data_IF_919554767585
#
_entry.id   IF_919554767585
#
_cell.length_a   1.000
_cell.length_b   1.000
_cell.length_c   1.000
_cell.angle_alpha   90.00
_cell.angle_beta   90.00
_cell.angle_gamma   90.00
#
_symmetry.space_group_name_H-M   'P 1'
#
loop_
_entity.id
_entity.type
_entity.pdbx_description
1 polymer ?
#
# COMPACT_ATOMS: atom_id res chain seq x y z
N UNK A 1 15.97 -10.42 45.69
CA UNK A 1 14.79 -10.52 46.42
C UNK A 1 13.69 -10.96 44.84
N UNK A 2 12.79 -11.87 45.36
CA UNK A 2 11.88 -12.37 44.88
C UNK A 2 11.03 -11.94 44.02
N UNK A 3 10.73 -12.54 43.15
CA UNK A 3 9.77 -12.68 42.17
C UNK A 3 8.51 -12.76 42.98
N UNK A 4 7.40 -12.20 42.32
CA UNK A 4 6.11 -13.17 41.59
C UNK A 4 5.63 -12.78 40.42
N UNK A 5 5.41 -13.56 39.30
CA UNK A 5 4.86 -14.88 38.68
C UNK A 5 3.24 -14.53 38.76
N UNK A 6 2.48 -14.02 38.13
CA UNK A 6 1.32 -14.44 37.48
C UNK A 6 1.08 -15.06 36.84
N UNK A 7 0.48 -15.89 37.01
CA UNK A 7 -0.75 -17.37 37.18
C UNK A 7 -1.19 -17.04 35.70
N UNK A 8 -1.15 -18.14 34.63
CA UNK A 8 -2.02 -18.41 33.76
C UNK A 8 -3.84 -18.81 34.41
N UNK A 9 -4.84 -18.59 33.65
CA UNK A 9 -5.88 -19.08 33.81
C UNK A 9 -6.78 -19.74 32.75
N UNK A 10 -6.80 -20.82 32.54
CA UNK A 10 -7.50 -21.49 31.77
C UNK A 10 -8.61 -21.21 31.52
N UNK A 11 -9.76 -21.78 31.52
CA UNK A 11 -10.97 -22.34 31.21
C UNK A 11 -11.35 -22.66 29.63
N UNK A 12 -11.53 -24.00 29.49
CA UNK A 12 -12.02 -25.30 29.44
C UNK A 12 -14.05 -24.92 29.74
N UNK A 13 -14.08 -25.98 28.35
CA UNK A 13 -15.44 -26.37 28.04
C UNK A 13 -16.12 -25.70 26.92
N UNK A 14 -17.30 -26.40 26.06
CA UNK A 14 -17.25 -27.78 26.42
C UNK A 14 -18.17 -28.23 24.58
N UNK A 15 -18.26 -29.53 24.50
CA UNK A 15 -18.65 -30.24 23.61
C UNK A 15 -20.31 -29.91 23.36
N UNK A 16 -21.02 -30.01 22.25
CA UNK A 16 -22.24 -30.45 22.32
C UNK A 16 -22.31 -31.00 20.77
N UNK A 17 -22.70 -32.39 20.69
CA UNK A 17 -22.89 -33.34 19.41
C UNK A 17 -24.45 -33.43 19.56
N UNK A 18 -24.99 -33.17 18.16
CA UNK A 18 -26.55 -33.77 18.20
C UNK A 18 -26.62 -33.79 16.37
N UNK A 19 -26.58 -35.66 15.86
CA UNK A 19 -27.39 -36.28 16.03
C UNK A 19 -28.72 -36.07 15.02
N UNK A 20 -29.04 -36.75 14.19
CA UNK A 20 -30.09 -37.39 13.57
C UNK A 20 -31.43 -37.17 13.35
N UNK A 21 -32.18 -36.56 12.09
CA UNK A 21 -33.05 -37.26 11.91
C UNK A 21 -33.26 -38.10 10.41
N UNK A 22 -33.45 -39.35 10.30
CA UNK A 22 -34.10 -40.35 9.13
C UNK A 22 -35.29 -39.68 8.88
N UNK A 23 -35.67 -39.84 7.95
CA UNK A 23 -37.18 -39.86 7.07
C UNK A 23 -36.93 -41.09 6.02
N UNK A 24 -37.48 -41.77 6.03
CA UNK A 24 -38.03 -42.95 5.40
C UNK A 24 -39.40 -42.74 4.82
N UNK A 25 -39.11 -42.44 3.35
CA UNK A 25 -40.52 -42.13 2.57
C UNK A 25 -40.17 -42.63 1.41
N UNK A 26 -40.83 -44.37 1.40
CA UNK A 26 -40.69 -45.28 -0.06
C UNK A 26 -42.07 -44.78 -0.25
N UNK A 27 -41.80 -44.00 -1.97
CA UNK A 27 -42.95 -43.96 -3.07
C UNK A 27 -42.97 -44.29 -4.05
N UNK A 28 -43.78 -44.93 -4.86
CA UNK A 28 -43.15 -45.98 -6.14
C UNK A 28 -43.53 -45.37 -7.45
N UNK A 29 -42.58 -45.24 -8.49
CA UNK A 29 -42.47 -45.35 -9.75
C UNK A 29 -43.79 -44.63 -10.43
N UNK A 30 -43.12 -43.38 -11.59
CA UNK A 30 -43.14 -43.37 -12.67
C UNK A 30 -41.72 -42.79 -13.58
N UNK A 31 -41.86 -44.04 -14.34
CA UNK A 31 -41.02 -43.74 -15.53
C UNK A 31 -41.38 -42.57 -16.51
N UNK A 32 -40.54 -41.61 -16.47
CA UNK A 32 -40.70 -40.52 -17.34
C UNK A 32 -38.91 -40.18 -17.98
N UNK A 33 -38.39 -40.52 -18.84
CA UNK A 33 -37.43 -40.35 -19.24
C UNK A 33 -37.09 -38.91 -19.91
N UNK A 34 -37.09 -37.84 -18.87
CA UNK A 34 -36.80 -36.31 -18.30
C UNK A 34 -35.37 -36.20 -18.83
N UNK A 35 -34.38 -35.53 -19.42
CA UNK A 35 -33.46 -35.27 -19.34
C UNK A 35 -32.80 -34.54 -17.99
N UNK A 36 -31.59 -35.13 -17.10
CA UNK A 36 -31.35 -34.28 -16.95
C UNK A 36 -30.91 -33.07 -16.74
N UNK A 37 -31.41 -31.87 -16.31
CA UNK A 37 -31.00 -30.51 -16.48
C UNK A 37 -29.21 -30.65 -16.12
N UNK A 38 -28.55 -30.79 -16.59
CA UNK A 38 -26.67 -30.83 -16.24
C UNK A 38 -27.07 -29.75 -14.85
N UNK A 39 -26.31 -29.98 -14.14
CA UNK A 39 -25.87 -29.73 -13.07
C UNK A 39 -24.78 -28.89 -13.32
N UNK A 40 -24.49 -27.77 -13.86
CA UNK A 40 -23.19 -27.05 -14.38
C UNK A 40 -22.19 -27.42 -12.89
N UNK A 41 -21.60 -28.11 -13.02
CA UNK A 41 -20.51 -28.30 -12.05
C UNK A 41 -19.98 -26.79 -11.95
N UNK A 42 -19.22 -26.63 -10.83
CA UNK A 42 -19.05 -24.84 -10.82
C UNK A 42 -17.79 -24.62 -11.13
N UNK A 43 -17.73 -23.77 -11.87
CA UNK A 43 -16.29 -23.51 -13.01
C UNK A 43 -15.36 -23.59 -12.08
N UNK A 44 -14.34 -24.37 -13.08
CA UNK A 44 -13.12 -24.66 -12.23
C UNK A 44 -12.27 -23.43 -11.39
N UNK A 45 -12.14 -23.50 -10.12
CA UNK A 45 -10.85 -22.23 -9.43
C UNK A 45 -9.96 -21.96 -10.85
N UNK A 46 -10.03 -20.58 -11.02
CA UNK A 46 -8.79 -20.11 -11.56
C UNK A 46 -7.20 -20.70 -11.24
N UNK A 47 -6.89 -21.07 -12.16
CA UNK A 47 -5.65 -21.84 -12.05
C UNK A 47 -4.57 -21.28 -12.32
N UNK A 48 -4.51 -20.09 -13.30
CA UNK A 48 -2.84 -19.31 -13.96
C UNK A 48 -3.60 -18.10 -14.03
N UNK A 49 -2.32 -17.15 -13.76
CA UNK A 49 -2.92 -15.58 -13.56
C UNK A 49 -3.52 -14.91 -14.92
N UNK A 50 -3.64 -15.20 -15.69
CA UNK A 50 -4.71 -14.67 -17.03
C UNK A 50 -5.96 -15.20 -16.50
N UNK A 51 -6.37 -16.14 -15.90
CA UNK A 51 -7.49 -16.78 -15.24
C UNK A 51 -7.67 -16.20 -14.23
N UNK A 52 -7.07 -15.86 -12.94
CA UNK A 52 -6.57 -15.48 -12.33
C UNK A 52 -7.13 -13.47 -12.26
N UNK A 53 -6.29 -13.04 -13.30
CA UNK A 53 -6.89 -11.43 -13.44
C UNK A 53 -7.92 -11.30 -14.02
N UNK A 54 -9.21 -12.24 -14.89
CA UNK A 54 -9.89 -12.11 -15.51
C UNK A 54 -11.05 -12.83 -14.42
N UNK A 55 -10.71 -13.17 -13.46
CA UNK A 55 -11.67 -13.56 -12.22
C UNK A 55 -11.77 -12.36 -11.27
N UNK A 56 -10.89 -11.24 -11.51
CA UNK A 56 -10.97 -9.80 -10.65
C UNK A 56 -12.26 -9.51 -10.82
N UNK A 57 -12.90 -8.86 -10.00
CA UNK A 57 -13.95 -7.72 -9.89
C UNK A 57 -13.75 -6.72 -8.75
N UNK A 58 -14.62 -5.90 -10.00
CA UNK A 58 -14.79 -4.66 -9.21
C UNK A 58 -16.52 -4.59 -8.84
N UNK A 59 -16.37 -3.08 -7.15
CA UNK A 59 -17.60 -3.16 -6.39
C UNK A 59 -17.58 -1.76 -6.75
N UNK A 60 -19.13 -1.19 -6.83
CA UNK A 60 -19.35 -0.01 -7.05
C UNK A 60 -18.94 0.54 -5.93
N UNK A 61 -18.41 2.11 -6.75
CA UNK A 61 -17.68 2.82 -5.57
C UNK A 61 -18.64 3.70 -4.93
N UNK A 62 -18.91 3.57 -3.53
CA UNK A 62 -19.83 4.37 -2.76
C UNK A 62 -19.62 5.80 -2.94
N UNK A 63 -20.82 6.76 -2.82
CA UNK A 63 -21.03 8.18 -2.74
C UNK A 63 -20.03 8.27 -1.87
N UNK A 64 -18.65 8.91 -1.78
CA UNK A 64 -18.03 9.85 -1.09
C UNK A 64 -18.65 11.51 -0.96
N UNK A 65 -18.23 12.01 0.26
CA UNK A 65 -18.19 13.55 0.23
C UNK A 65 -17.19 14.06 -1.06
N UNK A 66 -17.23 14.86 -0.87
CA UNK A 66 -16.55 15.48 -2.41
C UNK A 66 -15.08 15.69 -1.31
N UNK A 67 -13.89 15.74 -2.22
CA UNK A 67 -12.73 15.84 -1.91
C UNK A 67 -12.06 16.78 -1.11
N UNK A 68 -11.75 16.54 -0.23
CA UNK A 68 -11.81 18.50 0.83
C UNK A 68 -10.63 19.62 -0.16
N UNK A 69 -10.98 20.86 0.22
CA UNK A 69 -9.96 21.58 -0.11
C UNK A 69 -8.42 21.66 0.38
N UNK A 70 -7.51 21.55 -0.33
CA UNK A 70 -5.82 21.92 0.15
C UNK A 70 -5.33 22.93 0.73
N UNK A 71 -4.67 22.81 1.30
CA UNK A 71 -3.83 24.30 2.39
C UNK A 71 -3.31 24.84 1.23
N UNK A 72 -3.32 26.02 1.33
CA UNK A 72 -2.45 26.69 0.34
C UNK A 72 -1.14 26.42 -0.23
N UNK A 73 -0.36 26.97 -1.18
CA UNK A 73 0.51 26.44 -1.58
C UNK A 73 1.73 26.84 -0.83
N UNK A 74 2.85 26.37 -0.42
CA UNK A 74 3.93 26.74 0.71
C UNK A 74 4.56 27.80 -0.01
N UNK A 75 4.68 28.46 0.73
CA UNK A 75 5.95 30.09 0.45
C UNK A 75 7.15 29.50 0.85
N UNK A 76 8.15 30.57 -0.19
CA UNK A 76 9.41 30.14 0.30
C UNK A 76 10.15 29.93 0.95
N UNK A 77 10.11 30.12 2.51
CA UNK A 77 10.53 30.61 3.71
C UNK A 77 9.87 28.52 4.37
N UNK A 78 8.70 28.65 3.78
CA UNK A 78 8.08 27.46 4.34
C UNK A 78 8.74 26.14 3.70
N UNK A 79 8.93 26.29 2.39
CA UNK A 79 9.66 25.22 1.38
C UNK A 79 10.89 25.05 1.79
N UNK A 80 11.74 26.07 2.34
CA UNK A 80 12.68 25.78 3.10
C UNK A 80 13.13 25.53 4.11
N UNK A 81 12.05 25.81 5.29
CA UNK A 81 11.92 25.35 6.66
C UNK A 81 11.71 23.84 6.29
N UNK A 82 10.62 23.29 5.37
CA UNK A 82 10.35 22.05 5.32
C UNK A 82 11.89 20.90 4.57
N UNK A 83 12.41 21.53 3.79
CA UNK A 83 13.20 21.00 2.99
C UNK A 83 14.47 20.80 4.41
N UNK A 84 14.72 21.66 5.07
CA UNK A 84 15.72 21.18 7.16
C UNK A 84 15.44 20.21 7.40
N UNK A 85 13.71 20.26 7.33
CA UNK A 85 13.14 19.47 8.67
C UNK A 85 13.34 18.04 8.20
N UNK A 86 13.08 17.92 6.38
CA UNK A 86 12.66 16.41 5.43
C UNK A 86 14.57 15.88 5.39
N UNK A 87 15.66 16.62 5.77
CA UNK A 87 16.80 16.46 5.58
C UNK A 87 17.00 16.30 6.91
N UNK A 88 16.77 16.96 8.11
CA UNK A 88 16.67 16.35 9.56
C UNK A 88 16.38 14.83 10.07
N UNK A 89 15.22 14.94 9.39
CA UNK A 89 14.15 13.24 9.41
C UNK A 89 15.18 12.61 8.67
N UNK A 90 15.81 12.61 7.62
CA UNK A 90 16.20 11.42 7.05
C UNK A 90 17.55 11.37 7.61
N UNK A 91 18.64 12.53 7.97
CA UNK A 91 19.61 11.94 8.71
C UNK A 91 18.99 11.14 10.11
N UNK A 92 18.38 11.71 11.11
CA UNK A 92 17.88 10.71 12.27
C UNK A 92 17.65 8.96 11.71
N UNK A 93 17.49 8.98 10.44
CA UNK A 93 17.15 7.58 9.67
C UNK A 93 18.67 6.98 9.42
N UNK A 94 19.28 7.77 9.32
CA UNK A 94 21.22 7.54 9.06
C UNK A 94 21.34 6.82 10.95
N UNK A 95 21.44 7.43 11.89
CA UNK A 95 21.66 7.53 13.03
C UNK A 95 20.95 6.35 13.76
N UNK A 96 19.75 5.98 13.20
CA UNK A 96 19.18 4.65 13.78
C UNK A 96 19.64 3.58 13.31
N UNK A 97 20.39 3.31 12.10
CA UNK A 97 21.55 2.42 11.79
C UNK A 97 22.96 2.40 12.20
N UNK A 98 23.60 3.85 12.14
CA UNK A 98 24.85 4.16 12.49
C UNK A 98 25.03 5.47 13.50
N UNK A 99 24.95 5.09 14.50
CA UNK A 99 24.25 5.80 15.63
C UNK A 99 25.30 6.94 16.05
N UNK A 100 26.84 6.45 15.68
CA UNK A 100 28.26 7.21 15.42
C UNK A 100 28.65 8.48 14.17
N UNK A 101 27.70 7.96 13.28
CA UNK A 101 28.13 8.85 12.15
C UNK A 101 27.89 10.15 12.23
N UNK A 102 29.10 11.04 11.55
CA UNK A 102 28.87 12.28 11.12
C UNK A 102 28.07 12.59 10.28
N UNK A 103 27.34 13.40 10.60
CA UNK A 103 26.30 14.29 9.20
C UNK A 103 27.45 15.17 8.34
N UNK A 104 27.19 14.80 6.88
CA UNK A 104 28.35 15.76 6.21
C UNK A 104 27.78 17.41 6.18
N UNK A 105 28.50 18.37 5.99
CA UNK A 105 28.19 19.94 5.35
C UNK A 105 26.80 20.16 4.95
N UNK A 106 25.86 21.15 4.70
CA UNK A 106 24.82 20.65 3.99
C UNK A 106 25.22 20.74 2.43
N UNK A 107 24.93 19.88 1.74
CA UNK A 107 25.38 19.45 0.58
C UNK A 107 24.72 20.44 -0.44
N UNK A 108 23.86 21.10 -0.02
CA UNK A 108 22.47 21.69 -0.58
C UNK A 108 23.47 22.60 -1.67
N UNK A 109 23.19 22.26 -3.06
CA UNK A 109 23.47 23.08 -4.15
C UNK A 109 22.36 23.95 -4.99
N UNK A 110 21.53 23.19 -4.55
CA UNK A 110 20.07 24.40 -5.09
C UNK A 110 18.81 23.40 -5.66
N UNK A 111 17.52 23.57 -6.06
CA UNK A 111 16.97 22.97 -6.34
C UNK A 111 17.16 22.31 -7.94
N UNK A 112 16.39 21.60 -8.20
CA UNK A 112 16.34 20.58 -9.55
C UNK A 112 14.94 19.87 -9.86
N UNK A 113 14.35 19.77 -10.79
CA UNK A 113 13.21 19.48 -11.17
C UNK A 113 13.65 17.89 -11.46
N UNK A 114 12.52 16.87 -10.90
CA UNK A 114 12.49 15.60 -11.11
C UNK A 114 13.00 15.07 -12.05
N UNK A 115 13.01 15.64 -13.31
CA UNK A 115 13.84 15.15 -14.41
C UNK A 115 15.08 15.65 -14.42
N UNK A 116 15.17 16.60 -14.26
CA UNK A 116 16.94 17.50 -13.99
C UNK A 116 17.63 16.71 -12.99
N UNK A 117 16.53 16.01 -11.93
CA UNK A 117 17.41 15.13 -10.91
C UNK A 117 18.08 14.19 -11.00
N UNK A 118 17.70 13.31 -11.77
CA UNK A 118 17.71 11.71 -12.38
C UNK A 118 18.94 11.66 -12.64
N UNK A 119 19.72 12.39 -13.44
CA UNK A 119 21.54 11.97 -13.91
C UNK A 119 22.27 12.65 -12.91
N UNK A 120 22.13 13.67 -12.42
CA UNK A 120 22.85 14.31 -11.02
C UNK A 120 23.23 12.77 -10.17
N UNK A 121 21.23 12.54 -9.67
CA UNK A 121 21.39 11.80 -8.70
C UNK A 121 21.91 10.54 -8.65
N UNK A 122 22.14 9.66 -9.99
CA UNK A 122 22.71 8.80 -10.34
C UNK A 122 23.79 8.23 -10.38
N UNK A 123 24.56 9.58 -10.48
CA UNK A 123 26.14 9.98 -10.92
C UNK A 123 26.23 10.02 -9.90
N UNK A 124 25.93 10.83 -8.72
CA UNK A 124 26.09 10.66 -6.89
C UNK A 124 26.07 9.54 -6.55
N UNK A 125 25.20 8.62 -6.29
CA UNK A 125 25.14 7.90 -5.90
C UNK A 125 26.00 6.23 -6.24
N UNK A 126 26.47 6.15 -7.49
CA UNK A 126 27.36 5.48 -8.06
C UNK A 126 29.03 5.71 -7.48
N UNK A 127 28.84 6.76 -7.47
CA UNK A 127 30.11 7.89 -7.05
C UNK A 127 30.09 7.17 -5.35
N UNK A 128 29.56 7.27 -4.36
CA UNK A 128 29.17 6.92 -3.23
C UNK A 128 29.03 5.24 -3.14
N UNK A 129 29.15 4.56 -4.21
CA UNK A 129 29.07 3.28 -3.98
C UNK A 129 27.97 2.19 -3.83
N UNK A 130 26.54 2.79 -3.49
CA UNK A 130 25.47 2.79 -3.70
C UNK A 130 24.63 1.80 -4.99
N UNK A 131 24.08 0.69 -4.30
CA UNK A 131 23.67 -0.18 -5.58
C UNK A 131 22.49 0.45 -5.96
N UNK A 132 22.12 0.57 -7.63
CA UNK A 132 21.31 1.06 -8.13
C UNK A 132 20.20 -0.14 -8.80
N UNK A 133 19.36 0.39 -8.43
CA UNK A 133 18.15 -0.85 -9.17
C UNK A 133 17.10 0.90 -10.76
N UNK A 134 16.75 -0.19 -11.17
CA UNK A 134 15.43 0.43 -12.21
C UNK A 134 14.13 -0.09 -11.70
N UNK A 135 12.92 0.41 -11.30
CA UNK A 135 11.69 0.39 -10.97
C UNK A 135 10.83 1.22 -12.23
N UNK A 136 10.38 0.10 -13.01
CA UNK A 136 9.42 0.41 -14.22
C UNK A 136 7.84 0.16 -13.66
N UNK A 137 6.86 1.44 -13.94
CA UNK A 137 5.65 1.59 -14.09
C UNK A 137 4.94 0.64 -14.81
N UNK A 138 3.69 0.58 -14.69
CA UNK A 138 2.96 -0.13 -15.60
C UNK A 138 2.70 -0.09 -16.88
N UNK A 139 2.97 1.57 -17.22
CA UNK A 139 2.91 2.34 -17.77
C UNK A 139 4.54 1.92 -19.03
N UNK A 140 3.99 1.50 -20.26
CA UNK A 140 5.13 1.00 -20.38
C UNK A 140 6.35 1.91 -21.13
N UNK A 141 5.60 3.79 -21.25
CA UNK A 141 6.23 4.58 -21.44
C UNK A 141 6.42 5.93 -20.93
N UNK A 142 6.26 5.40 -19.50
CA UNK A 142 6.31 6.07 -17.94
C UNK A 142 8.29 6.05 -18.09
N UNK A 143 9.00 7.02 -17.74
CA UNK A 143 10.67 6.82 -17.75
C UNK A 143 10.45 5.93 -16.56
N UNK A 144 12.01 5.21 -16.11
CA UNK A 144 12.29 4.19 -14.96
C UNK A 144 12.45 5.32 -13.59
N UNK A 145 11.83 4.86 -12.37
CA UNK A 145 12.63 5.39 -11.14
C UNK A 145 13.57 4.65 -11.16
N UNK A 146 14.29 5.66 -10.27
CA UNK A 146 15.35 5.42 -9.72
C UNK A 146 15.42 4.64 -8.67
N UNK A 147 15.81 3.52 -8.07
CA UNK A 147 15.63 2.40 -6.46
C UNK A 147 17.30 2.99 -6.29
N UNK A 148 17.59 3.02 -5.06
CA UNK A 148 18.83 2.82 -4.40
C UNK A 148 18.86 1.79 -3.42
N UNK A 149 20.05 1.16 -2.81
CA UNK A 149 20.40 0.65 -1.81
C UNK A 149 21.75 0.42 -1.19
N UNK A 150 21.89 0.50 0.17
CA UNK A 150 23.58 0.91 0.78
C UNK A 150 23.29 -0.45 1.80
N UNK A 151 24.69 -1.14 1.66
CA UNK A 151 25.54 -1.81 2.11
C UNK A 151 26.23 -1.70 3.69
N UNK A 152 26.65 -0.64 3.49
CA UNK A 152 27.99 -0.01 4.82
C UNK A 152 27.31 1.64 4.95
N UNK A 153 27.74 1.75 6.12
CA UNK A 153 27.54 3.26 6.69
C UNK A 153 28.34 4.60 5.87
N UNK A 154 29.42 4.31 5.27
CA UNK A 154 29.93 4.82 4.04
C UNK A 154 29.34 5.29 3.32
N UNK A 155 28.17 4.27 2.21
CA UNK A 155 27.55 4.14 1.26
C UNK A 155 26.13 5.07 1.84
N UNK A 156 25.58 4.74 2.86
CA UNK A 156 24.31 5.49 3.31
C UNK A 156 24.78 6.88 3.68
N UNK A 157 25.80 7.36 4.67
CA UNK A 157 26.35 8.39 4.32
C UNK A 157 26.22 9.45 2.80
N UNK A 158 26.85 9.22 2.38
CA UNK A 158 26.78 9.31 0.90
C UNK A 158 25.83 9.27 -0.15
N UNK A 159 25.12 8.26 0.31
CA UNK A 159 23.55 8.43 -0.45
C UNK A 159 22.90 9.72 0.12
N UNK A 160 22.91 9.82 1.36
CA UNK A 160 22.13 10.60 2.08
C UNK A 160 22.62 12.16 1.88
N UNK A 161 23.72 12.41 1.60
CA UNK A 161 24.61 13.60 1.06
C UNK A 161 24.23 14.06 -0.80
N UNK A 162 23.83 12.81 -1.76
CA UNK A 162 23.59 12.69 -2.81
C UNK A 162 21.91 13.04 -3.11
N UNK A 163 21.15 12.50 -1.42
CA UNK A 163 19.81 13.33 -2.05
C UNK A 163 19.15 14.62 -1.29
N UNK A 164 20.30 14.87 -1.05
CA UNK A 164 20.37 16.74 -0.44
C UNK A 164 21.13 17.31 -1.10
N UNK A 165 21.99 17.15 -1.89
CA UNK A 165 22.65 17.82 -2.50
C UNK A 165 21.54 19.00 -3.66
N UNK A 166 20.72 17.78 -4.67
CA UNK A 166 19.70 18.72 -5.47
C UNK A 166 18.60 18.16 -5.32
N UNK A 167 17.74 18.88 -4.12
CA UNK A 167 16.07 18.20 -3.91
C UNK A 167 15.08 18.92 -4.85
N UNK A 168 14.14 18.01 -4.96
CA UNK A 168 12.83 18.61 -5.62
C UNK A 168 12.34 19.42 -4.54
N UNK A 169 12.11 20.67 -5.07
CA UNK A 169 11.17 22.06 -4.46
C UNK A 169 10.16 21.68 -3.43
N UNK A 170 10.03 21.55 -2.55
CA UNK A 170 8.49 21.21 -1.53
C UNK A 170 7.47 21.74 -2.01
N UNK A 171 6.84 22.42 -2.75
CA UNK A 171 5.50 23.84 -2.99
C UNK A 171 4.08 23.30 -2.82
N UNK A 172 4.23 22.12 -1.96
CA UNK A 172 2.54 21.94 -1.18
C UNK A 172 2.53 21.36 -0.14
N UNK A 173 1.96 21.92 0.95
CA UNK A 173 1.66 21.16 2.57
C UNK A 173 1.47 19.64 1.99
N UNK A 174 1.89 19.05 3.13
CA UNK A 174 1.06 17.60 3.35
C UNK A 174 -0.26 17.78 3.49
N UNK A 175 -1.36 16.35 3.35
CA UNK A 175 -2.54 16.19 3.24
C UNK A 175 -3.05 17.11 4.64
N UNK A 176 -3.62 17.83 4.47
CA UNK A 176 -4.23 18.44 5.92
C UNK A 176 -5.23 17.26 6.76
N UNK A 177 -6.03 17.00 7.60
CA UNK A 177 -6.73 16.50 8.55
C UNK A 177 -8.46 16.19 7.48
N UNK A 178 -8.83 16.86 6.90
CA UNK A 178 -9.74 16.71 6.15
C UNK A 178 -9.40 16.02 5.02
N UNK A 179 -8.55 16.10 4.09
CA UNK A 179 -7.75 15.36 3.34
C UNK A 179 -7.73 13.92 3.65
N UNK A 180 -6.75 13.50 4.77
CA UNK A 180 -6.16 12.21 5.46
C UNK A 180 -7.83 11.43 5.42
N UNK A 181 -8.77 12.34 6.45
CA UNK A 181 -9.54 11.88 6.83
C UNK A 181 -11.04 11.41 5.59
N UNK A 182 -10.75 12.03 4.48
CA UNK A 182 -11.35 11.25 3.02
C UNK A 182 -10.84 10.14 2.42
N UNK A 183 -9.58 10.21 2.63
CA UNK A 183 -8.46 8.98 2.19
C UNK A 183 -8.87 7.84 3.19
N UNK A 184 -9.35 7.66 4.49
CA UNK A 184 -9.29 6.85 5.14
C UNK A 184 -11.38 6.20 5.08
N UNK A 185 -11.86 7.21 4.87
CA UNK A 185 -13.05 6.97 4.53
C UNK A 185 -13.44 5.99 3.13
N UNK A 186 -12.35 6.60 1.98
CA UNK A 186 -12.14 5.91 0.85
C UNK A 186 -11.44 4.39 1.09
N UNK A 187 -10.64 4.33 1.88
CA UNK A 187 -10.09 2.82 2.17
C UNK A 187 -10.67 2.18 2.79
N UNK A 188 -11.69 2.40 3.55
CA UNK A 188 -12.78 1.77 4.65
C UNK A 188 -14.00 1.75 3.70
N UNK A 189 -14.46 2.29 3.15
CA UNK A 189 -15.79 2.24 2.23
C UNK A 189 -15.69 1.60 0.96
N UNK A 190 -14.63 1.39 0.49
CA UNK A 190 -14.59 0.91 -1.09
C UNK A 190 -13.12 0.20 -1.06
N UNK A 191 -11.64 0.77 -0.64
CA UNK A 191 -10.71 0.05 -1.22
C UNK A 191 -10.50 -1.29 -0.28
N UNK A 192 -10.52 -1.27 0.91
CA UNK A 192 -10.60 -2.63 1.54
C UNK A 192 -11.80 -3.54 1.47
N UNK A 193 -12.83 -3.64 1.14
CA UNK A 193 -14.14 -4.16 0.54
C UNK A 193 -13.76 -4.96 -0.66
N UNK A 194 -13.25 -3.90 -1.85
CA UNK A 194 -12.70 -4.31 -2.90
C UNK A 194 -11.75 -5.57 -3.40
N UNK A 195 -10.66 -5.10 -2.28
CA UNK A 195 -10.12 -6.25 -1.99
C UNK A 195 -9.99 -7.48 -1.51
N UNK A 196 -11.26 -7.54 -0.31
CA UNK A 196 -12.58 -8.83 0.63
C UNK A 196 -13.27 -9.34 -0.53
N UNK A 197 -13.21 -8.46 -1.66
CA UNK A 197 -14.63 -8.96 -2.49
C UNK A 197 -13.69 -10.12 -3.41
N UNK A 198 -12.09 -10.05 -3.84
CA UNK A 198 -11.32 -10.42 -4.54
C UNK A 198 -10.98 -11.39 -3.60
N UNK A 199 -11.40 -11.98 -2.33
CA UNK A 199 -10.61 -12.78 -1.36
C UNK A 199 -9.79 -12.51 -1.05
N UNK A 200 -8.66 -10.70 -1.08
CA UNK A 200 -7.70 -10.78 -0.12
C UNK A 200 -8.09 -10.36 1.08
N UNK A 201 -7.09 -11.24 1.93
CA UNK A 201 -7.52 -10.82 3.50
C UNK A 201 -7.16 -9.23 3.88
N UNK A 202 -7.83 -8.79 4.79
CA UNK A 202 -7.36 -6.82 4.97
C UNK A 202 -7.95 -6.92 6.48
N UNK A 203 -6.77 -6.58 6.87
CA UNK A 203 -6.19 -6.71 8.65
C UNK A 203 -7.68 -5.29 8.67
N UNK A 204 -8.48 -5.42 10.07
CA UNK A 204 -8.95 -4.27 10.46
C UNK A 204 -8.51 -2.64 10.64
N UNK A 205 -9.10 -1.62 10.21
CA UNK A 205 -8.66 -0.62 10.40
C UNK A 205 -8.59 -0.41 11.45
N UNK A 206 -7.71 0.61 11.67
CA UNK A 206 -7.50 1.57 13.03
C UNK A 206 -8.56 2.13 13.09
N UNK A 207 -9.23 3.27 14.32
CA UNK A 207 -10.14 4.17 13.93
C UNK A 207 -9.70 5.46 13.18
N UNK A 208 -10.20 5.94 13.10
CA UNK A 208 -9.95 7.13 11.90
C UNK A 208 -8.96 8.68 12.44
N UNK A 209 -9.77 8.69 13.84
CA UNK A 209 -8.49 9.75 14.41
C UNK A 209 -7.22 9.51 14.79
N UNK A 210 -7.21 7.89 14.54
CA UNK A 210 -5.96 7.93 15.55
C UNK A 210 -4.66 7.36 13.74
N UNK A 211 -5.86 7.13 12.69
CA UNK A 211 -4.91 7.09 11.92
C UNK A 211 -4.40 8.38 11.49
N UNK A 212 -5.31 9.35 11.22
CA UNK A 212 -5.28 10.85 11.18
C UNK A 212 -3.84 11.32 12.10
N UNK A 213 -3.92 11.09 13.41
CA UNK A 213 -2.80 11.55 14.15
C UNK A 213 -1.22 10.93 13.70
N UNK A 214 -1.29 9.50 13.12
CA UNK A 214 -0.14 8.97 12.85
C UNK A 214 0.29 9.00 12.00
N UNK A 215 -0.65 9.77 10.63
CA UNK A 215 0.00 10.24 9.03
C UNK A 215 1.66 11.16 9.36
N UNK A 216 2.44 10.69 9.20
CA UNK A 216 2.79 9.88 7.86
C UNK A 216 3.38 8.25 8.44
N UNK A 217 2.89 8.00 9.53
CA UNK A 217 4.34 7.22 10.25
C UNK A 217 3.49 5.52 10.18
N UNK A 218 3.55 4.57 10.45
CA UNK A 218 3.48 3.16 10.28
C UNK A 218 1.95 2.81 10.61
N UNK A 219 1.16 3.41 9.43
CA UNK A 219 -0.45 3.52 9.33
C UNK A 219 -0.66 2.35 8.31
N UNK A 220 -2.07 1.99 8.77
CA UNK A 220 -2.94 0.68 8.10
C UNK A 220 -3.42 1.65 6.62
N UNK A 221 -2.95 0.81 5.66
CA UNK A 221 -3.33 0.49 4.35
C UNK A 221 -3.56 -0.71 3.53
N UNK A 222 -4.62 -0.64 3.49
CA UNK A 222 -5.19 -2.45 2.58
C UNK A 222 -3.73 -2.41 1.43
N UNK A 223 -3.35 -3.93 1.19
CA UNK A 223 -2.22 -4.40 0.57
C UNK A 223 -2.71 -5.94 0.26
N UNK A 224 -2.76 -6.27 -1.18
CA UNK A 224 -2.35 -7.10 -1.55
C UNK A 224 -0.92 -8.14 -1.63
N UNK A 225 -0.13 -7.12 -1.30
CA UNK A 225 1.42 -8.10 -1.39
C UNK A 225 1.63 -9.08 -0.24
N UNK A 226 0.64 -9.78 0.38
CA UNK A 226 0.82 -10.67 1.66
C UNK A 226 -0.06 -12.02 0.74
N UNK A 227 -0.99 -11.37 -0.09
CA UNK A 227 -1.14 -12.67 -0.60
C UNK A 227 -0.47 -13.28 -1.69
N UNK A 228 -0.39 -14.56 -1.44
CA UNK A 228 0.26 -15.65 -1.98
C UNK A 228 -0.30 -15.66 -3.73
N UNK A 229 -1.36 -15.17 -4.26
CA UNK A 229 -1.91 -15.54 -5.73
C UNK A 229 -1.03 -13.83 -6.22
N UNK A 230 -0.42 -13.07 -5.36
CA UNK A 230 0.01 -12.01 -5.80
C UNK A 230 1.79 -11.95 -5.10
N UNK A 231 2.44 -12.83 -5.27
CA UNK A 231 3.72 -13.18 -5.09
C UNK A 231 4.32 -13.00 -6.04
N UNK A 232 3.94 -13.72 -7.08
CA UNK A 232 4.76 -13.98 -8.21
C UNK A 232 4.10 -13.16 -9.70
N UNK A 233 4.17 -12.26 -9.13
CA UNK A 233 2.87 -11.55 -9.53
C UNK A 233 3.02 -11.31 -10.98
N UNK A 234 2.35 -11.72 -12.10
CA UNK A 234 2.36 -10.88 -13.68
C UNK A 234 1.62 -9.67 -13.93
N UNK A 235 2.19 -8.89 -14.61
CA UNK A 235 1.51 -7.56 -14.82
C UNK A 235 0.47 -7.43 -15.27
N UNK A 236 -0.70 -8.64 -16.34
CA UNK A 236 -1.48 -8.32 -16.32
C UNK A 236 -2.21 -8.65 -15.25
N UNK A 237 -2.36 -9.58 -13.83
CA UNK A 237 -2.97 -9.79 -12.64
C UNK A 237 -2.71 -8.52 -12.01
N UNK A 238 -1.89 -7.49 -11.88
CA UNK A 238 -1.59 -6.73 -10.91
C UNK A 238 -2.37 -5.15 -12.11
N UNK A 239 -2.35 -5.27 -12.92
CA UNK A 239 -2.97 -4.33 -13.72
C UNK A 239 -4.72 -4.60 -13.39
N UNK A 240 -5.00 -6.04 -13.60
CA UNK A 240 -6.66 -6.54 -13.01
C UNK A 240 -6.82 -5.90 -11.49
N UNK A 241 -6.45 -6.68 -10.60
CA UNK A 241 -6.69 -5.67 -9.63
C UNK A 241 -6.17 -4.07 -9.48
N UNK A 242 -5.80 -3.42 -10.17
CA UNK A 242 -5.33 -1.81 -9.56
C UNK A 242 -6.37 -1.30 -10.37
N UNK A 243 -6.43 -1.78 -11.65
CA UNK A 243 -8.18 -1.09 -12.15
C UNK A 243 -8.97 -1.80 -11.55
N UNK A 244 -9.02 -2.85 -10.88
CA UNK A 244 -10.83 -2.87 -10.06
C UNK A 244 -10.77 -2.51 -8.74
N UNK A 245 -9.56 -2.42 -8.22
CA UNK A 245 -9.61 -1.50 -6.97
C UNK A 245 -8.87 0.00 -6.95
N UNK A 246 -8.89 0.35 -7.85
CA UNK A 246 -7.90 1.73 -7.30
C UNK A 246 -7.60 2.61 -6.01
N UNK A 247 -6.27 2.68 -5.85
CA UNK A 247 -5.84 3.22 -4.98
C UNK A 247 -6.44 4.76 -5.01
N UNK A 248 -6.53 5.51 -3.73
CA UNK A 248 -6.52 6.79 -3.81
C UNK A 248 -6.64 7.59 -4.36
N UNK A 249 -4.98 7.70 -4.54
CA UNK A 249 -4.35 8.81 -5.85
C UNK A 249 -5.13 8.64 -6.83
N UNK A 250 -4.91 7.31 -7.67
CA UNK A 250 -5.27 6.49 -8.82
C UNK A 250 -6.99 7.12 -9.35
N UNK A 251 -7.89 6.97 -8.15
CA UNK A 251 -9.14 7.39 -8.38
C UNK A 251 -9.57 8.94 -8.59
N UNK A 252 -8.52 9.81 -7.56
CA UNK A 252 -8.68 10.94 -7.98
C UNK A 252 -8.16 11.70 -8.84
N UNK A 253 -7.13 10.80 -9.64
CA UNK A 253 -6.54 11.14 -10.86
C UNK A 253 -7.61 10.81 -12.22
N UNK A 254 -8.06 9.62 -12.08
CA UNK A 254 -9.16 9.80 -12.96
C UNK A 254 -10.71 9.85 -13.20
N UNK A 255 -10.92 10.94 -12.00
CA UNK A 255 -12.17 11.90 -11.05
C UNK A 255 -11.35 13.22 -11.06
N UNK A 256 -11.29 14.22 -11.76
CA UNK A 256 -10.51 15.14 -12.01
C UNK A 256 -11.43 16.33 -10.78
N UNK A 257 -13.26 16.09 -11.08
CA UNK A 257 -14.24 17.22 -10.88
C UNK A 257 -14.37 16.20 -9.35
N UNK A 258 -13.61 15.24 -8.39
CA UNK A 258 -14.15 14.96 -7.11
C UNK A 258 -13.17 16.05 -6.63
N UNK A 259 -12.28 16.45 -6.74
CA UNK A 259 -10.75 17.42 -6.33
C UNK A 259 -11.54 18.74 -6.67
#
# INVERSE_FOLDING_TARGET
>A
MTRPDRRRLGVAGCLALAAASVSLLTSCATTSTAAEPSESAPPPAPSTPAELAASIVTIEMPDLAPYPEPDPPLTDAESEAKRVADADAQWQGVLSTYPDAVRPPDPFAGYLSDEERKDPLRACLQAAGAALSEGYALDPDAPPTLGWSTSNEAQRIGAYACDQTHPVKITRPSANDAELGWIYDYMVAFFAPCYEANGIDVSPPPGRDVWVETYPGYVWFPTYSDDPRFRDMTLELETAIRTACPDPDTYLQEHPGIR
#
